data_IF_250939582962
#
_entry.id   IF_250939582962
#
_cell.length_a   1.000
_cell.length_b   1.000
_cell.length_c   1.000
_cell.angle_alpha   90.00
_cell.angle_beta   90.00
_cell.angle_gamma   90.00
#
_symmetry.space_group_name_H-M   'P 1'
#
loop_
_entity.id
_entity.type
_entity.pdbx_description
1 polymer ?
#
# COMPACT_ATOMS: atom_id res chain seq x y z
N UNK A 1 3.50 22.31 4.79
CA UNK A 1 2.86 21.46 5.07
C UNK A 1 3.08 20.24 4.12
N UNK A 2 3.87 19.35 4.98
CA UNK A 2 3.60 17.79 4.32
C UNK A 2 2.44 17.36 3.74
N UNK A 3 2.24 16.85 2.86
CA UNK A 3 1.03 16.88 2.04
C UNK A 3 0.95 15.59 2.26
N UNK A 4 -0.36 14.69 3.10
CA UNK A 4 -0.49 13.55 3.12
C UNK A 4 -1.46 12.84 2.28
N UNK A 5 -1.54 11.69 1.47
CA UNK A 5 -2.24 11.37 0.55
C UNK A 5 -2.84 9.62 1.50
N UNK A 6 -4.03 9.35 1.31
CA UNK A 6 -4.60 8.13 1.75
C UNK A 6 -4.90 7.46 0.43
N UNK A 7 -4.38 6.24 0.49
CA UNK A 7 -4.36 5.37 -0.65
C UNK A 7 -5.94 4.16 -0.34
N UNK A 8 -6.76 3.73 -1.28
CA UNK A 8 -7.39 2.61 -0.35
C UNK A 8 -6.73 1.12 -1.16
N UNK A 9 -6.92 0.16 -0.85
CA UNK A 9 -6.28 -0.94 -1.59
C UNK A 9 -7.49 -2.16 -2.01
N UNK A 10 -7.42 -2.65 -2.97
CA UNK A 10 -8.22 -3.17 -3.72
C UNK A 10 -7.36 -4.66 -4.65
N UNK A 11 -7.90 -5.74 -4.33
CA UNK A 11 -7.52 -6.89 -5.15
C UNK A 11 -7.14 -6.21 -7.09
N UNK A 12 -6.36 -7.01 -7.54
CA UNK A 12 -6.08 -6.23 -8.81
C UNK A 12 -7.11 -6.68 -9.59
N UNK A 13 -7.42 -7.90 -9.86
CA UNK A 13 -8.66 -8.35 -10.52
C UNK A 13 -8.12 -8.24 -11.94
N UNK A 14 -7.03 -8.31 -12.83
CA UNK A 14 -6.38 -8.78 -13.95
C UNK A 14 -6.63 -6.62 -14.61
N UNK A 15 -6.57 -5.77 -13.49
CA UNK A 15 -6.68 -4.79 -13.70
C UNK A 15 -5.25 -3.79 -13.89
N UNK A 16 -4.55 -3.64 -14.92
CA UNK A 16 -3.19 -2.93 -15.11
C UNK A 16 -3.30 -1.11 -13.85
N UNK A 17 -2.37 -0.97 -13.68
CA UNK A 17 -2.47 -0.12 -12.84
C UNK A 17 -2.01 1.27 -13.96
N UNK A 18 -2.66 2.63 -13.65
CA UNK A 18 -2.29 3.79 -14.68
C UNK A 18 -0.62 4.40 -13.97
N UNK A 19 -0.45 4.38 -13.30
CA UNK A 19 0.74 4.85 -12.24
C UNK A 19 1.40 3.99 -11.55
N UNK A 20 2.55 3.89 -11.42
CA UNK A 20 3.50 3.23 -10.04
C UNK A 20 3.78 4.58 -9.41
N UNK A 21 3.69 4.15 -8.02
CA UNK A 21 4.60 5.06 -6.71
C UNK A 21 5.74 4.65 -6.25
N UNK A 22 6.55 4.88 -6.31
CA UNK A 22 7.83 5.00 -5.47
C UNK A 22 7.85 5.00 -4.12
N UNK A 23 7.69 4.00 -2.80
CA UNK A 23 7.49 4.68 -1.85
C UNK A 23 9.13 4.23 -0.78
N UNK A 24 9.36 4.80 0.14
CA UNK A 24 10.48 4.31 1.05
C UNK A 24 9.29 4.17 2.19
N UNK A 25 9.30 3.06 2.95
CA UNK A 25 8.75 2.69 4.12
C UNK A 25 9.11 3.68 5.42
N UNK A 26 8.13 3.88 5.75
CA UNK A 26 8.75 4.60 7.49
C UNK A 26 7.90 3.74 8.63
N UNK A 27 6.49 3.43 8.42
CA UNK A 27 5.96 2.41 9.35
C UNK A 27 5.43 1.49 8.63
N UNK A 28 5.06 0.06 9.54
CA UNK A 28 4.26 -0.77 9.18
C UNK A 28 3.51 -1.12 10.43
N UNK A 29 2.44 -1.19 10.52
CA UNK A 29 1.76 -1.40 11.53
C UNK A 29 0.57 -2.39 11.79
N UNK A 30 0.19 -2.85 11.97
CA UNK A 30 -1.76 -4.22 12.20
C UNK A 30 -3.00 -2.54 12.64
N UNK A 31 -3.65 -2.61 11.66
CA UNK A 31 -4.63 -1.59 11.77
C UNK A 31 -5.21 -1.70 13.07
N UNK A 32 -5.00 -0.82 13.97
CA UNK A 32 -5.39 -0.56 15.33
C UNK A 32 -6.77 -0.64 15.39
N UNK A 33 -7.78 -2.14 15.75
CA UNK A 33 -9.20 -1.75 16.06
C UNK A 33 -9.00 -0.91 17.00
N UNK A 34 -9.47 0.35 16.84
CA UNK A 34 -9.59 1.26 18.05
C UNK A 34 -10.41 0.76 19.22
N UNK A 35 -9.59 1.04 20.43
CA UNK A 35 -10.53 0.41 22.03
C UNK A 35 -11.85 1.56 22.14
N UNK A 36 -12.81 1.97 21.03
CA UNK A 36 -13.73 2.35 20.68
C UNK A 36 -14.59 1.55 19.79
N UNK A 37 -15.36 0.37 20.35
CA UNK A 37 -16.47 -0.45 19.72
C UNK A 37 -17.55 0.35 19.79
N UNK A 38 -18.60 -0.12 18.93
CA UNK A 38 -19.68 0.39 18.32
C UNK A 38 -19.72 1.51 17.38
N UNK A 39 -19.38 1.07 16.31
CA UNK A 39 -20.71 1.64 14.91
C UNK A 39 -19.47 1.27 13.89
N UNK A 40 -19.75 0.07 13.32
CA UNK A 40 -19.80 0.37 12.10
C UNK A 40 -19.61 -1.75 11.33
N UNK A 41 -20.65 -2.01 11.14
CA UNK A 41 -21.08 -3.14 9.85
C UNK A 41 -20.94 -4.31 10.49
N UNK A 42 -21.84 -5.45 11.27
CA UNK A 42 -22.06 -6.64 11.30
C UNK A 42 -22.16 -7.79 10.56
N UNK A 43 -21.55 -7.66 9.24
CA UNK A 43 -21.20 -8.63 8.18
C UNK A 43 -20.10 -8.91 7.56
N UNK A 44 -19.11 -8.52 8.09
CA UNK A 44 -17.81 -8.91 7.49
C UNK A 44 -16.76 -9.05 8.39
N UNK A 45 -15.59 -10.21 8.87
CA UNK A 45 -15.57 -11.02 7.92
C UNK A 45 -14.60 -11.78 9.02
N UNK A 46 -14.83 -13.25 9.13
CA UNK A 46 -14.33 -14.64 10.23
C UNK A 46 -12.83 -15.04 9.16
N UNK A 47 -12.66 -14.33 8.29
CA UNK A 47 -11.53 -15.07 7.49
C UNK A 47 -10.83 -13.62 6.66
N UNK A 48 -10.49 -12.57 7.15
CA UNK A 48 -10.04 -11.75 6.80
C UNK A 48 -8.43 -11.84 6.65
N UNK A 49 -7.11 -11.74 6.32
CA UNK A 49 -5.95 -11.42 6.56
C UNK A 49 -5.99 -10.07 7.53
N UNK A 50 -5.05 -10.38 8.68
CA UNK A 50 -5.43 -9.02 9.19
C UNK A 50 -4.83 -8.07 8.82
N UNK A 51 -5.43 -6.86 8.23
CA UNK A 51 -5.05 -5.45 8.33
C UNK A 51 -3.70 -4.79 8.00
N UNK A 52 -3.07 -4.47 7.73
CA UNK A 52 -1.48 -3.78 7.98
C UNK A 52 -1.83 -2.17 7.38
N UNK A 53 -1.16 -1.38 8.11
CA UNK A 53 -1.41 -0.11 7.69
C UNK A 53 0.74 0.51 7.60
N UNK A 54 0.28 0.57 5.81
CA UNK A 54 1.55 0.86 5.46
C UNK A 54 2.11 2.45 5.64
N UNK A 55 3.00 3.14 6.15
CA UNK A 55 3.66 4.70 5.61
C UNK A 55 4.66 5.00 5.54
N UNK A 56 4.95 5.95 4.38
CA UNK A 56 5.97 6.21 3.63
C UNK A 56 5.96 7.44 2.81
N UNK A 57 6.90 7.60 2.25
CA UNK A 57 7.30 8.93 1.57
C UNK A 57 7.59 8.88 0.12
N UNK A 58 7.28 9.30 -0.48
CA UNK A 58 7.61 9.22 -2.16
C UNK A 58 9.23 9.67 -2.24
N UNK A 59 9.77 9.09 -3.09
CA UNK A 59 10.92 8.64 -3.61
C UNK A 59 11.22 9.86 -3.84
N UNK A 60 10.83 10.34 -4.94
CA UNK A 60 11.00 11.82 -6.21
C UNK A 60 10.63 12.85 -4.98
N UNK A 61 9.71 13.14 -4.22
CA UNK A 61 9.20 14.03 -3.39
C UNK A 61 8.58 13.47 -1.67
N UNK A 62 9.73 13.42 -0.81
CA UNK A 62 9.63 13.18 0.10
C UNK A 62 8.93 13.81 1.40
N UNK A 63 8.73 15.18 0.44
CA UNK A 63 7.60 15.80 1.40
C UNK A 63 5.79 15.40 1.25
N UNK A 64 5.91 14.42 0.63
CA UNK A 64 4.63 13.43 0.20
C UNK A 64 4.44 12.13 1.14
N UNK A 65 3.91 12.43 2.03
CA UNK A 65 3.51 10.88 2.62
C UNK A 65 2.49 10.34 2.08
N UNK A 66 2.15 8.94 2.10
CA UNK A 66 1.55 8.09 1.68
C UNK A 66 1.01 7.16 2.85
N UNK A 67 -0.51 6.84 3.25
CA UNK A 67 -0.78 5.76 4.11
C UNK A 67 -1.42 5.01 2.93
N UNK A 68 -1.71 3.67 3.24
CA UNK A 68 -2.25 2.65 2.72
C UNK A 68 -2.59 1.84 3.72
N UNK A 69 -3.78 0.81 3.53
CA UNK A 69 -4.30 -0.05 4.44
C UNK A 69 -4.82 -1.39 3.79
N UNK A 70 -4.06 -2.48 3.93
CA UNK A 70 -4.03 -3.59 3.02
C UNK A 70 -3.99 -4.82 4.05
N UNK A 71 -4.70 -6.17 3.10
CA UNK A 71 -4.28 -7.31 4.10
C UNK A 71 -2.53 -7.96 4.37
N UNK A 72 -2.49 -8.11 5.37
CA UNK A 72 -0.54 -8.89 5.53
C UNK A 72 -0.27 -9.49 4.78
N UNK A 73 -0.97 -10.19 3.78
CA UNK A 73 -0.30 -11.37 2.73
C UNK A 73 -0.29 -10.48 1.90
N UNK A 74 -0.47 -9.13 1.45
CA UNK A 74 0.09 -8.62 0.29
C UNK A 74 1.59 -7.70 0.50
N UNK A 75 1.31 -7.68 1.81
CA UNK A 75 2.99 -7.15 2.74
C UNK A 75 4.11 -7.91 2.00
N UNK A 76 4.05 -8.77 2.21
CA UNK A 76 5.11 -9.78 2.00
C UNK A 76 6.19 -10.10 2.55
N UNK A 77 7.54 -9.39 2.07
CA UNK A 77 8.64 -9.41 3.32
C UNK A 77 8.97 -7.78 2.99
N UNK A 78 8.19 -6.71 2.87
CA UNK A 78 8.31 -5.64 3.13
C UNK A 78 8.38 -5.14 4.88
N UNK A 79 9.72 -4.44 5.18
CA UNK A 79 9.89 -3.97 6.33
C UNK A 79 10.10 -2.26 6.26
N UNK A 80 10.40 -1.82 7.58
CA UNK A 80 10.93 -0.54 7.47
C UNK A 80 11.87 -0.24 6.58
N UNK A 81 12.08 1.10 6.16
CA UNK A 81 13.87 1.22 5.12
C UNK A 81 13.94 0.36 4.15
N UNK A 82 12.78 -0.16 3.87
CA UNK A 82 12.44 -0.78 2.47
C UNK A 82 11.97 0.05 1.48
N UNK A 83 12.24 0.04 0.15
CA UNK A 83 11.62 0.74 -1.09
C UNK A 83 10.97 -0.25 -2.01
N UNK A 84 9.24 0.17 -2.05
CA UNK A 84 8.11 -0.19 -2.22
C UNK A 84 7.93 0.32 -3.56
N UNK A 85 6.93 -0.52 -4.64
CA UNK A 85 6.15 0.52 -6.08
C UNK A 85 4.75 -0.17 -5.44
N UNK A 86 4.27 0.76 -6.02
CA UNK A 86 2.48 0.92 -5.38
C UNK A 86 2.55 0.78 -7.22
N UNK A 87 1.28 -0.20 -7.26
CA UNK A 87 0.35 0.23 -8.86
C UNK A 87 -0.70 0.93 -8.34
N UNK A 88 -0.89 2.37 -8.88
CA UNK A 88 -2.25 2.60 -8.30
C UNK A 88 -3.26 2.79 -10.11
N UNK A 89 -4.40 3.22 -9.74
CA UNK A 89 -5.64 3.29 -10.32
C UNK A 89 -6.56 4.77 -10.00
N UNK A 90 -6.09 5.23 -11.19
CA UNK A 90 -7.32 6.98 -10.90
C UNK A 90 -6.48 7.53 -9.60
N UNK A 91 -7.30 8.37 -8.64
CA UNK A 91 -6.71 9.02 -7.63
C UNK A 91 -5.98 8.55 -6.65
N UNK A 92 -6.23 7.41 -6.01
CA UNK A 92 -6.38 6.87 -4.97
C UNK A 92 -6.33 5.45 -4.84
N UNK A 93 -6.39 4.51 -5.89
CA UNK A 93 -7.26 3.28 -5.27
C UNK A 93 -5.14 2.28 -5.81
N UNK A 94 -4.85 1.84 -4.83
CA UNK A 94 -3.69 0.86 -4.91
C UNK A 94 -4.17 -0.65 -4.92
N UNK A 95 -3.67 -1.11 -6.21
CA UNK A 95 -4.15 -2.34 -6.38
C UNK A 95 -2.91 -3.22 -6.04
N UNK A 96 -1.64 -2.91 -6.16
CA UNK A 96 -0.27 -4.02 -6.03
C UNK A 96 0.47 -3.41 -5.23
N UNK A 97 1.33 -3.97 -4.51
CA UNK A 97 2.61 -3.62 -3.55
C UNK A 97 3.42 -4.60 -4.17
N UNK A 98 4.79 -3.99 -4.46
CA UNK A 98 6.12 -5.15 -4.48
C UNK A 98 7.47 -4.20 -3.99
N UNK A 99 8.13 -5.07 -3.37
CA UNK A 99 9.63 -4.56 -2.73
C UNK A 99 10.60 -4.41 -3.62
N UNK A 100 11.33 -3.11 -3.82
CA UNK A 100 11.98 -3.09 -4.96
C UNK A 100 13.31 -3.65 -4.25
N UNK A 101 14.60 -3.90 -4.75
CA UNK A 101 15.78 -4.37 -4.47
C UNK A 101 16.55 -3.11 -5.49
N UNK A 102 17.73 -2.68 -5.03
CA UNK A 102 19.20 -2.16 -5.18
C UNK A 102 18.72 -2.56 -6.58
N UNK A 103 18.38 -1.50 -7.65
CA UNK A 103 19.02 -1.58 -9.37
C UNK A 103 17.65 -1.99 -9.81
N UNK A 104 16.46 -2.54 -9.20
CA UNK A 104 14.99 -2.32 -10.04
C UNK A 104 14.74 -0.70 -10.44
N UNK A 105 15.79 -0.49 -11.80
CA UNK A 105 15.12 0.71 -12.19
C UNK A 105 14.23 0.86 -13.26
N UNK A 106 13.33 -0.41 -13.46
CA UNK A 106 12.26 -1.07 -14.87
C UNK A 106 11.37 -1.65 -14.17
N UNK A 107 10.56 -0.96 -13.29
CA UNK A 107 9.26 -1.48 -12.77
C UNK A 107 8.12 -0.55 -13.46
N UNK A 108 7.58 -1.10 -14.17
CA UNK A 108 6.26 -0.65 -14.97
C UNK A 108 5.27 -1.06 -14.81
N UNK A 109 4.08 -0.16 -14.91
CA UNK A 109 2.66 -0.96 -14.22
C UNK A 109 2.56 -1.99 -14.83
N UNK A 110 3.03 -2.52 -16.37
CA UNK A 110 2.43 -4.25 -16.64
C UNK A 110 3.47 -4.84 -15.70
N UNK A 111 4.29 -4.56 -15.70
CA UNK A 111 5.08 -5.90 -14.76
C UNK A 111 4.77 -5.83 -12.74
N UNK A 112 4.33 -4.58 -12.69
CA UNK A 112 4.34 -4.84 -10.97
C UNK A 112 3.00 -5.68 -10.73
N UNK A 113 2.05 -5.86 -11.13
CA UNK A 113 0.79 -6.21 -10.86
C UNK A 113 0.88 -8.00 -11.01
N UNK A 114 1.78 -8.64 -12.14
CA UNK A 114 2.35 -10.09 -12.55
C UNK A 114 2.76 -10.53 -11.39
N UNK A 115 2.37 -11.68 -10.60
CA UNK A 115 2.88 -12.38 -9.59
C UNK A 115 2.85 -13.70 -10.06
#
# INVERSE_FOLDING_TARGET
MAATQELHWQWPNDRTPDRVLQLTIDDIAPAKSGLFGILRTPSLIANMPEPQVVRGYLTDKPEQTITLTLPKVELGSLTEGDSAALGVIGDNICICVKKLMDGDDGITPESLCQR
#
